data_IF_586376714976
#
_entry.id   IF_586376714976
#
_cell.length_a   1.000
_cell.length_b   1.000
_cell.length_c   1.000
_cell.angle_alpha   90.00
_cell.angle_beta   90.00
_cell.angle_gamma   90.00
#
_symmetry.space_group_name_H-M   'P 1'
#
loop_
_entity.id
_entity.type
_entity.pdbx_description
1 polymer ?
#
# COMPACT_ATOMS: atom_id res chain seq x y z
N UNK A 1 55.22 -52.42 -19.05
CA UNK A 1 53.61 -52.31 -18.60
C UNK A 1 53.88 -53.85 -17.89
N UNK A 2 53.55 -54.19 -16.56
CA UNK A 2 53.90 -55.46 -15.92
C UNK A 2 52.30 -55.92 -15.93
N UNK A 3 52.86 -57.56 -16.02
CA UNK A 3 51.10 -57.90 -15.91
C UNK A 3 49.78 -57.33 -14.77
N UNK A 4 50.68 -56.87 -13.65
CA UNK A 4 49.58 -56.69 -12.56
C UNK A 4 49.15 -55.13 -13.08
N UNK A 5 49.28 -54.41 -13.76
CA UNK A 5 48.33 -53.21 -14.12
C UNK A 5 47.66 -53.33 -15.35
N UNK A 6 47.70 -54.52 -15.97
CA UNK A 6 46.43 -54.92 -16.78
C UNK A 6 45.06 -55.74 -16.24
N UNK A 7 44.97 -56.54 -14.78
CA UNK A 7 44.23 -56.96 -14.58
C UNK A 7 43.46 -56.02 -13.73
N UNK A 8 44.15 -54.69 -13.09
CA UNK A 8 43.18 -54.21 -12.31
C UNK A 8 42.27 -53.11 -13.65
N UNK A 9 42.72 -52.93 -15.21
CA UNK A 9 42.52 -52.53 -16.05
C UNK A 9 40.83 -53.33 -16.49
N UNK A 10 41.14 -54.40 -16.70
CA UNK A 10 40.14 -54.99 -16.75
C UNK A 10 39.08 -55.10 -15.55
N UNK A 11 39.35 -55.15 -14.30
CA UNK A 11 38.05 -55.35 -13.61
C UNK A 11 37.43 -54.08 -13.65
N UNK A 12 38.52 -52.88 -14.05
CA UNK A 12 37.59 -51.49 -13.69
C UNK A 12 36.51 -51.47 -14.98
N UNK A 13 36.90 -52.12 -16.27
CA UNK A 13 35.98 -51.70 -17.16
C UNK A 13 34.79 -52.96 -16.90
N UNK A 14 35.02 -54.19 -16.56
CA UNK A 14 34.00 -55.03 -15.69
C UNK A 14 32.88 -54.21 -14.69
N UNK A 15 33.53 -53.86 -14.18
CA UNK A 15 32.48 -52.74 -13.28
C UNK A 15 32.07 -51.92 -13.83
N UNK A 16 32.13 -51.13 -14.73
CA UNK A 16 31.58 -50.10 -15.22
C UNK A 16 30.12 -50.44 -16.22
N UNK A 17 30.61 -51.79 -17.20
CA UNK A 17 29.80 -52.35 -18.20
C UNK A 17 28.61 -53.07 -17.28
N UNK A 18 29.02 -53.65 -15.71
CA UNK A 18 28.14 -54.36 -14.61
C UNK A 18 27.41 -52.71 -13.98
N UNK A 19 27.35 -51.97 -14.34
CA UNK A 19 27.35 -50.36 -14.10
C UNK A 19 25.84 -50.19 -15.01
N UNK A 20 26.23 -49.89 -16.03
CA UNK A 20 25.36 -49.43 -17.10
C UNK A 20 24.15 -50.30 -17.22
N UNK A 21 24.45 -51.77 -17.21
CA UNK A 21 23.81 -53.03 -17.31
C UNK A 21 22.33 -52.50 -16.28
N UNK A 22 22.93 -52.68 -14.94
CA UNK A 22 21.84 -52.49 -14.10
C UNK A 22 21.08 -51.09 -14.46
N UNK A 23 21.56 -49.82 -14.85
CA UNK A 23 20.67 -48.46 -15.44
C UNK A 23 20.07 -48.57 -16.64
N UNK A 24 20.22 -49.56 -17.17
CA UNK A 24 19.35 -50.05 -18.24
C UNK A 24 17.95 -50.85 -18.14
N UNK A 25 18.33 -52.15 -16.79
CA UNK A 25 16.97 -52.26 -16.55
C UNK A 25 16.32 -51.67 -15.51
N UNK A 26 17.13 -50.83 -15.01
CA UNK A 26 15.91 -49.69 -14.43
C UNK A 26 14.74 -49.29 -15.26
N UNK A 27 15.36 -48.39 -16.49
CA UNK A 27 14.94 -47.77 -17.51
C UNK A 27 13.56 -48.02 -18.04
N UNK A 28 14.18 -49.51 -18.18
CA UNK A 28 13.26 -50.87 -18.87
C UNK A 28 12.08 -51.37 -18.11
N UNK A 29 12.17 -50.83 -16.38
CA UNK A 29 11.20 -51.57 -15.54
C UNK A 29 9.93 -50.33 -15.06
N UNK A 30 10.61 -48.99 -15.64
CA UNK A 30 9.65 -47.84 -15.55
C UNK A 30 8.94 -48.07 -16.84
N UNK A 31 8.90 -48.52 -17.80
CA UNK A 31 8.11 -48.73 -18.67
C UNK A 31 7.15 -49.85 -19.08
N UNK A 32 6.93 -50.22 -17.94
CA UNK A 32 6.15 -51.73 -18.29
C UNK A 32 4.45 -51.61 -16.83
N UNK A 33 4.50 -50.23 -16.47
CA UNK A 33 3.04 -49.96 -15.70
C UNK A 33 2.57 -48.84 -16.60
N UNK A 34 2.36 -49.19 -17.84
CA UNK A 34 0.88 -48.72 -19.01
C UNK A 34 0.05 -49.82 -18.86
N UNK A 35 -0.66 -50.38 -17.46
CA UNK A 35 -1.93 -50.52 -17.52
C UNK A 35 -2.68 -50.08 -18.28
N UNK A 36 -3.52 -50.42 -19.90
CA UNK A 36 -4.85 -49.96 -20.41
C UNK A 36 -5.89 -50.54 -19.92
N UNK A 37 -6.98 -49.45 -18.65
CA UNK A 37 -8.06 -49.77 -18.65
C UNK A 37 -9.00 -49.47 -19.17
N UNK A 38 -9.61 -50.40 -20.18
CA UNK A 38 -11.04 -49.98 -20.80
C UNK A 38 -11.86 -49.40 -20.16
N UNK A 39 -12.54 -48.36 -20.25
CA UNK A 39 -14.10 -48.02 -20.15
C UNK A 39 -15.00 -48.81 -18.65
N UNK A 40 -15.19 -48.07 -17.92
CA UNK A 40 -16.72 -47.40 -17.43
C UNK A 40 -17.40 -46.23 -17.84
N UNK A 41 -18.36 -46.42 -18.44
CA UNK A 41 -19.19 -45.50 -18.54
C UNK A 41 -20.25 -45.14 -17.42
N UNK A 42 -20.73 -43.96 -16.98
CA UNK A 42 -21.91 -43.60 -15.82
C UNK A 42 -21.05 -43.32 -14.70
N UNK A 43 -20.90 -41.83 -14.66
CA UNK A 43 -21.23 -40.71 -13.06
C UNK A 43 -21.53 -39.60 -14.22
N UNK A 44 -22.38 -39.44 -14.40
CA UNK A 44 -23.63 -38.21 -14.32
C UNK A 44 -23.37 -37.44 -13.30
N UNK A 45 -22.39 -36.04 -13.63
CA UNK A 45 -22.33 -34.82 -13.22
C UNK A 45 -22.59 -33.89 -14.15
N UNK A 46 -23.58 -33.27 -13.85
CA UNK A 46 -23.88 -31.80 -14.60
C UNK A 46 -22.80 -30.94 -14.84
N UNK A 47 -22.55 -30.70 -16.03
CA UNK A 47 -21.70 -29.67 -16.22
C UNK A 47 -22.27 -28.38 -15.46
N UNK A 48 -21.91 -28.19 -14.08
CA UNK A 48 -22.30 -26.32 -13.25
C UNK A 48 -20.99 -26.18 -14.01
N UNK A 49 -21.79 -24.84 -15.11
CA UNK A 49 -21.70 -23.90 -15.76
C UNK A 49 -20.71 -23.21 -14.74
N UNK A 50 -19.84 -23.09 -14.68
CA UNK A 50 -18.74 -22.02 -13.92
C UNK A 50 -18.79 -20.65 -14.83
N UNK A 51 -19.63 -20.24 -14.66
CA UNK A 51 -19.75 -18.82 -15.26
C UNK A 51 -18.47 -18.09 -14.92
N UNK A 52 -17.13 -18.03 -15.96
CA UNK A 52 -16.37 -17.35 -15.15
C UNK A 52 -17.18 -16.03 -14.43
N UNK A 53 -16.91 -15.88 -13.25
CA UNK A 53 -16.79 -14.60 -12.33
C UNK A 53 -16.62 -13.52 -13.33
N UNK A 54 -17.30 -12.66 -14.13
CA UNK A 54 -16.96 -11.67 -14.47
C UNK A 54 -16.53 -10.30 -13.72
N UNK A 55 -14.83 -10.89 -13.53
CA UNK A 55 -14.46 -9.45 -12.68
C UNK A 55 -14.05 -8.76 -13.82
N UNK A 56 -15.07 -7.67 -13.98
CA UNK A 56 -14.52 -6.91 -15.12
C UNK A 56 -12.99 -6.39 -15.15
N UNK A 57 -12.52 -7.14 -16.25
CA UNK A 57 -11.03 -6.84 -16.51
C UNK A 57 -10.65 -5.21 -16.56
N UNK A 58 -11.27 -4.50 -15.75
CA UNK A 58 -10.12 -3.53 -16.27
C UNK A 58 -9.06 -3.56 -16.79
N UNK A 59 -8.20 -2.79 -17.58
CA UNK A 59 -7.11 -2.89 -18.62
C UNK A 59 -6.24 -2.40 -17.19
N UNK A 60 -5.35 -3.99 -16.76
CA UNK A 60 -4.42 -3.59 -15.59
C UNK A 60 -3.29 -2.52 -15.65
N UNK A 61 -2.62 -2.24 -17.02
CA UNK A 61 -1.92 -0.85 -17.61
C UNK A 61 -2.50 0.44 -16.93
N UNK A 62 -3.63 0.54 -17.07
CA UNK A 62 -4.33 1.71 -16.95
C UNK A 62 -4.47 2.14 -15.32
N UNK A 63 -4.89 0.87 -14.70
CA UNK A 63 -4.83 0.73 -13.53
C UNK A 63 -3.88 1.45 -12.56
N UNK A 64 -2.55 0.29 -13.14
CA UNK A 64 -1.39 0.75 -11.83
C UNK A 64 -1.11 2.09 -12.29
N UNK A 65 -0.93 2.78 -13.30
CA UNK A 65 -0.84 4.12 -14.11
C UNK A 65 -1.20 5.12 -13.01
N UNK A 66 -2.96 4.84 -13.04
CA UNK A 66 -3.92 5.86 -12.35
C UNK A 66 -3.57 5.37 -10.50
N UNK A 67 -3.35 4.28 -10.35
CA UNK A 67 -2.59 3.82 -8.41
C UNK A 67 -1.64 5.28 -8.61
N UNK A 68 -0.73 4.87 -8.67
CA UNK A 68 1.08 5.76 -8.72
C UNK A 68 0.68 7.37 -9.27
N UNK A 69 -0.42 7.49 -9.80
CA UNK A 69 -0.82 9.08 -10.51
C UNK A 69 -1.19 9.63 -8.93
N UNK A 70 -2.08 8.88 -8.28
CA UNK A 70 -2.86 9.67 -7.28
C UNK A 70 -1.53 9.63 -6.02
N UNK A 71 -0.82 8.25 -5.95
CA UNK A 71 0.33 8.33 -4.78
C UNK A 71 1.15 9.89 -5.75
N UNK A 72 1.41 10.39 -6.55
CA UNK A 72 2.29 11.48 -6.82
C UNK A 72 1.51 12.69 -6.44
N UNK A 73 -0.13 12.78 -6.62
CA UNK A 73 -0.63 13.92 -6.67
C UNK A 73 -1.08 13.95 -4.45
N UNK A 74 -0.82 13.09 -4.07
CA UNK A 74 -1.02 13.09 -2.86
C UNK A 74 -0.17 13.76 -1.98
N UNK A 75 1.49 13.04 -2.44
CA UNK A 75 2.67 13.90 -2.25
C UNK A 75 2.68 15.52 -2.61
N UNK A 76 2.41 16.12 -3.54
CA UNK A 76 2.77 17.45 -4.23
C UNK A 76 1.42 18.15 -3.18
N UNK A 77 0.23 18.14 -3.33
CA UNK A 77 -1.11 18.14 -3.28
C UNK A 77 -2.01 18.33 -1.94
N UNK A 78 -1.66 16.97 -1.56
CA UNK A 78 -1.99 17.02 0.19
C UNK A 78 -1.24 16.92 0.94
N UNK A 79 0.12 16.79 0.53
CA UNK A 79 1.15 17.09 1.49
C UNK A 79 2.08 18.48 1.29
N UNK A 80 2.83 18.19 0.49
CA UNK A 80 3.60 19.66 -0.38
C UNK A 80 2.99 20.72 0.02
N UNK A 81 1.49 21.26 -0.51
CA UNK A 81 1.11 22.20 -0.54
C UNK A 81 0.89 22.98 0.72
N UNK A 82 0.14 21.63 1.27
CA UNK A 82 -0.44 22.06 2.96
C UNK A 82 0.61 23.35 3.46
N UNK A 83 1.79 22.18 3.12
CA UNK A 83 3.12 22.56 4.63
C UNK A 83 3.63 23.74 3.98
N UNK A 84 3.50 24.18 2.62
CA UNK A 84 4.02 25.60 2.39
C UNK A 84 3.05 26.60 2.13
N UNK A 85 2.09 26.22 2.75
CA UNK A 85 0.82 27.24 3.08
C UNK A 85 0.99 27.58 4.44
N UNK A 86 1.64 26.37 5.72
CA UNK A 86 1.32 26.56 6.65
C UNK A 86 2.77 27.56 7.17
N UNK A 87 4.01 27.35 6.36
CA UNK A 87 5.08 28.20 6.36
C UNK A 87 4.64 29.71 6.13
N UNK A 88 4.20 29.73 4.90
CA UNK A 88 3.47 31.05 4.64
C UNK A 88 2.36 32.44 5.75
N UNK A 89 1.70 30.93 5.48
CA UNK A 89 0.64 31.60 6.70
C UNK A 89 1.17 32.36 8.41
N UNK A 90 1.71 31.00 8.42
CA UNK A 90 2.93 31.14 9.61
C UNK A 90 4.15 32.97 9.89
N UNK A 91 4.48 33.17 8.24
CA UNK A 91 5.39 34.29 8.61
C UNK A 91 4.06 35.16 8.13
N UNK A 92 3.20 35.28 7.84
CA UNK A 92 2.27 35.87 7.79
C UNK A 92 1.27 36.19 9.01
N UNK A 93 1.60 35.90 10.00
CA UNK A 93 0.79 35.82 11.52
C UNK A 93 -0.78 35.87 11.16
N UNK A 94 -1.17 35.02 10.31
CA UNK A 94 -2.64 34.62 10.43
C UNK A 94 -3.04 33.26 10.82
N UNK A 95 -3.45 33.48 12.37
CA UNK A 95 -4.03 32.72 13.06
C UNK A 95 -4.87 31.46 12.99
N UNK A 96 -6.33 31.86 12.05
CA UNK A 96 -6.96 31.16 11.64
C UNK A 96 -6.51 30.03 10.94
N UNK A 97 -5.63 30.14 9.94
CA UNK A 97 -5.24 29.09 8.64
C UNK A 97 -3.99 28.83 9.43
N UNK A 98 -2.98 28.99 9.79
CA UNK A 98 -2.47 28.26 10.83
C UNK A 98 -2.90 27.08 11.61
N UNK A 99 -4.01 27.46 12.30
CA UNK A 99 -4.73 26.58 13.21
C UNK A 99 -5.50 25.44 12.45
N UNK A 100 -6.27 26.15 10.94
CA UNK A 100 -6.87 25.28 10.21
C UNK A 100 -5.45 23.92 9.26
N UNK A 101 -4.04 24.69 9.05
CA UNK A 101 -3.40 24.40 8.36
C UNK A 101 -2.68 23.25 9.27
N UNK A 102 -2.61 23.58 10.44
CA UNK A 102 -2.30 22.35 11.80
C UNK A 102 -2.78 21.22 12.21
N UNK A 103 -4.17 21.29 12.40
CA UNK A 103 -5.04 20.61 12.50
C UNK A 103 -5.25 19.65 11.14
N UNK A 104 -5.36 20.15 9.70
CA UNK A 104 -4.82 19.55 8.84
C UNK A 104 -3.70 18.50 8.79
N UNK A 105 -3.05 18.82 9.32
CA UNK A 105 -1.35 18.35 9.72
C UNK A 105 -1.62 16.83 10.16
N UNK A 106 -2.06 17.06 11.50
CA UNK A 106 -2.28 16.30 12.11
C UNK A 106 -2.85 15.09 11.80
N UNK A 107 -3.62 15.23 10.60
CA UNK A 107 -5.30 14.33 10.42
C UNK A 107 -4.52 13.80 8.65
N UNK A 108 -3.62 14.47 7.99
CA UNK A 108 -3.13 13.74 7.64
C UNK A 108 -2.21 13.38 7.53
N UNK A 109 -1.31 13.03 8.36
CA UNK A 109 -0.75 11.99 9.21
C UNK A 109 -0.93 10.67 8.81
N UNK A 110 -1.93 10.23 9.07
CA UNK A 110 -2.48 9.27 8.71
C UNK A 110 -2.34 7.82 7.62
N UNK A 111 -2.28 9.14 6.60
CA UNK A 111 -1.90 8.98 4.96
C UNK A 111 -0.19 8.40 4.96
N UNK A 112 0.74 9.08 5.60
CA UNK A 112 2.03 8.88 6.01
C UNK A 112 1.62 7.35 6.34
N UNK A 113 1.29 7.46 7.89
CA UNK A 113 1.16 6.36 8.67
C UNK A 113 0.32 4.96 7.68
N UNK A 114 -0.48 5.06 6.74
CA UNK A 114 -0.74 3.93 5.64
C UNK A 114 -0.01 3.13 5.04
N UNK A 115 1.18 4.25 4.33
CA UNK A 115 2.08 4.23 3.69
C UNK A 115 3.44 3.60 4.34
N UNK A 116 3.31 3.74 5.36
CA UNK A 116 4.66 2.22 6.05
C UNK A 116 4.07 1.54 6.23
N UNK A 117 2.63 1.52 6.61
CA UNK A 117 2.48 0.10 6.65
C UNK A 117 2.04 -0.86 5.18
N UNK A 118 1.63 0.11 4.31
CA UNK A 118 1.75 -0.75 3.29
C UNK A 118 2.77 -1.04 2.76
N UNK A 119 3.95 -0.44 3.37
CA UNK A 119 5.73 -1.01 2.48
C UNK A 119 6.15 -2.49 3.17
N UNK A 120 5.23 -3.24 4.28
CA UNK A 120 5.22 -4.53 4.73
C UNK A 120 4.51 -4.66 4.55
N UNK A 121 3.41 -4.54 3.21
CA UNK A 121 2.48 -5.81 3.22
C UNK A 121 1.13 -5.78 4.00
N UNK A 122 0.75 -4.71 4.94
CA UNK A 122 0.14 -4.97 5.75
C UNK A 122 -1.10 -4.70 6.06
N UNK A 123 -1.91 -5.58 6.05
CA UNK A 123 -3.41 -5.48 5.10
C UNK A 123 -4.62 -4.19 5.96
N UNK A 124 -4.21 -3.93 7.47
CA UNK A 124 -4.94 -2.75 7.68
C UNK A 124 -4.46 -1.61 6.85
N UNK A 125 -3.40 -1.26 6.76
CA UNK A 125 -2.69 -0.38 5.55
C UNK A 125 -4.15 0.43 4.48
N UNK A 126 -4.52 -0.76 3.50
CA UNK A 126 -5.73 -0.46 2.75
C UNK A 126 -6.93 0.45 3.51
N UNK A 127 -7.41 -0.24 4.67
CA UNK A 127 -8.48 0.47 5.51
C UNK A 127 -7.88 2.17 5.59
N UNK A 128 -6.96 2.22 6.76
CA UNK A 128 -5.97 3.62 6.16
C UNK A 128 -5.81 4.48 5.08
N UNK A 129 -5.65 3.83 3.85
CA UNK A 129 -5.80 4.57 2.71
C UNK A 129 -6.81 5.05 2.18
N UNK A 130 -8.08 4.55 2.81
CA UNK A 130 -9.02 4.95 2.44
C UNK A 130 -9.90 5.58 3.37
N UNK A 131 -9.54 5.29 4.79
CA UNK A 131 -10.11 6.83 5.71
C UNK A 131 -9.38 7.96 5.45
N UNK A 132 -8.32 7.70 5.44
CA UNK A 132 -7.36 8.92 5.22
C UNK A 132 -7.86 9.89 4.31
N UNK A 133 -7.90 9.83 3.30
CA UNK A 133 -8.76 11.38 2.27
C UNK A 133 -9.97 11.54 2.72
N UNK A 134 -10.66 10.92 3.28
CA UNK A 134 -12.23 11.09 3.70
C UNK A 134 -12.08 11.99 5.01
N UNK A 135 -11.15 11.88 5.99
CA UNK A 135 -10.80 12.14 7.43
C UNK A 135 -10.33 13.30 6.84
N UNK A 136 -9.21 13.59 5.92
CA UNK A 136 -8.60 15.40 5.64
C UNK A 136 -9.47 15.67 4.84
N UNK A 137 -11.01 15.21 4.20
CA UNK A 137 -11.95 16.30 3.51
C UNK A 137 -12.27 16.98 4.18
N UNK A 138 -12.93 15.67 5.50
CA UNK A 138 -14.00 15.91 6.65
C UNK A 138 -13.11 17.52 7.59
N UNK A 139 -11.61 17.56 8.14
CA UNK A 139 -10.91 17.99 8.51
C UNK A 139 -11.26 19.30 7.98
N UNK A 140 -11.27 19.71 6.35
CA UNK A 140 -11.14 20.97 6.23
C UNK A 140 -12.52 21.61 6.00
N UNK A 141 -13.36 20.75 6.12
CA UNK A 141 -14.68 21.59 5.77
C UNK A 141 -15.86 21.61 7.57
N UNK A 142 -14.95 20.67 8.41
CA UNK A 142 -15.66 20.49 9.50
C UNK A 142 -16.48 21.51 10.79
N UNK A 143 -15.14 22.56 10.64
CA UNK A 143 -14.99 23.50 11.55
C UNK A 143 -15.46 24.86 10.92
N UNK A 144 -16.69 25.53 11.72
CA UNK A 144 -17.42 26.13 12.02
C UNK A 144 -16.71 27.36 11.89
N UNK A 145 -15.97 27.32 12.90
CA UNK A 145 -15.37 28.70 13.67
C UNK A 145 -14.72 29.15 12.37
N UNK A 146 -13.55 28.27 11.87
CA UNK A 146 -12.60 28.35 10.80
C UNK A 146 -13.55 28.73 9.65
N UNK A 147 -14.30 28.04 9.39
CA UNK A 147 -15.23 28.59 7.97
C UNK A 147 -15.50 30.12 8.15
N UNK A 148 -16.27 30.85 9.15
CA UNK A 148 -16.27 31.79 9.58
C UNK A 148 -15.51 33.03 9.39
N UNK A 149 -14.38 32.73 10.30
CA UNK A 149 -13.18 33.25 10.17
C UNK A 149 -11.91 33.09 8.81
N UNK A 150 -12.66 32.49 7.87
CA UNK A 150 -12.09 32.57 6.43
C UNK A 150 -12.95 33.34 5.76
N UNK A 151 -13.84 33.64 5.96
CA UNK A 151 -14.95 34.17 5.36
C UNK A 151 -15.15 35.72 5.13
N UNK A 152 -14.82 36.47 6.25
CA UNK A 152 -14.09 37.51 6.67
C UNK A 152 -13.22 38.27 5.98
N UNK A 153 -11.87 36.90 5.96
CA UNK A 153 -10.67 37.69 5.35
C UNK A 153 -10.99 38.18 3.48
N UNK A 154 -10.53 38.95 3.21
CA UNK A 154 -11.16 40.07 1.81
C UNK A 154 -9.90 38.68 0.65
N UNK A 155 -11.26 38.10 -0.06
CA UNK A 155 -11.07 37.23 -1.43
C UNK A 155 -9.62 37.61 -2.36
N UNK A 156 -9.31 38.78 -2.56
CA UNK A 156 -8.05 38.85 -3.59
C UNK A 156 -6.75 38.82 -2.40
N UNK A 157 -6.66 38.92 -1.57
CA UNK A 157 -5.17 38.37 -0.68
C UNK A 157 -4.79 37.42 -1.35
N UNK A 158 -3.37 37.39 -1.60
CA UNK A 158 -3.07 35.49 -2.22
C UNK A 158 -3.13 34.66 -1.51
N UNK A 159 -2.56 34.97 -0.18
CA UNK A 159 -2.85 33.19 0.72
C UNK A 159 -4.11 32.37 0.88
N UNK A 160 -5.24 33.95 1.34
CA UNK A 160 -6.78 33.21 1.77
C UNK A 160 -7.20 32.62 0.16
N UNK A 161 -7.18 33.32 -1.31
CA UNK A 161 -7.29 32.91 -2.31
C UNK A 161 -6.37 31.30 -2.40
N UNK A 162 -5.71 31.23 -2.16
CA UNK A 162 -4.59 30.20 -2.26
C UNK A 162 -5.64 28.76 -1.41
N UNK A 163 -5.27 29.22 -0.21
CA UNK A 163 -6.23 28.59 0.77
C UNK A 163 -7.58 27.98 0.42
N UNK A 164 -8.23 28.90 -0.19
CA UNK A 164 -9.61 28.86 -1.06
C UNK A 164 -9.72 27.52 -2.11
N UNK A 165 -8.47 27.77 -2.83
CA UNK A 165 -8.23 26.85 -4.06
C UNK A 165 -8.06 26.01 -3.72
N UNK A 166 -7.07 25.57 -2.97
CA UNK A 166 -6.12 23.98 -2.30
C UNK A 166 -7.31 23.42 -1.55
N UNK A 167 -8.51 24.14 -0.89
CA UNK A 167 -9.49 23.62 -0.22
C UNK A 167 -10.43 22.53 -1.04
N UNK A 168 -10.48 23.32 -2.19
CA UNK A 168 -11.53 22.35 -3.15
C UNK A 168 -10.92 21.61 -3.89
N UNK A 169 -9.70 21.96 -4.13
CA UNK A 169 -8.69 21.03 -5.38
C UNK A 169 -8.71 19.42 -4.09
N UNK A 170 -8.23 19.28 -2.76
CA UNK A 170 -8.50 18.75 -2.10
C UNK A 170 -9.71 17.54 -2.03
N UNK A 171 -10.50 18.37 -1.82
CA UNK A 171 -11.95 17.97 -1.59
C UNK A 171 -12.19 17.08 -3.12
N UNK A 172 -11.84 17.67 -4.18
CA UNK A 172 -11.83 16.58 -5.33
C UNK A 172 -10.85 15.26 -5.44
N UNK A 173 -9.66 15.79 -4.95
CA UNK A 173 -8.95 14.74 -4.69
C UNK A 173 -9.08 13.64 -3.92
N UNK A 174 -9.47 14.09 -2.69
CA UNK A 174 -9.55 13.06 -1.78
C UNK A 174 -10.84 12.29 -1.83
N UNK A 175 -12.06 12.60 -2.59
CA UNK A 175 -13.16 11.85 -3.02
C UNK A 175 -12.65 10.77 -4.08
N UNK A 176 -12.15 11.40 -5.26
CA UNK A 176 -11.46 10.89 -6.05
C UNK A 176 -10.55 9.71 -5.45
N UNK A 177 -9.47 9.70 -4.55
CA UNK A 177 -8.48 8.89 -4.27
C UNK A 177 -9.41 8.28 -3.42
N UNK A 178 -11.03 8.54 -1.95
CA UNK A 178 -11.25 7.44 -1.48
C UNK A 178 -12.08 6.47 -2.48
N UNK A 179 -12.68 6.72 -3.11
CA UNK A 179 -13.12 5.96 -4.42
C UNK A 179 -11.98 5.18 -5.17
N UNK A 180 -11.50 5.22 -5.49
CA UNK A 180 -10.08 4.45 -5.87
C UNK A 180 -9.68 3.45 -5.08
N UNK A 181 -9.41 3.81 -3.45
CA UNK A 181 -8.77 3.19 -2.97
C UNK A 181 -10.18 2.40 -2.26
N UNK A 182 -11.42 2.63 -2.31
CA UNK A 182 -12.62 1.90 -1.96
C UNK A 182 -12.29 0.29 -2.78
N UNK A 183 -11.53 0.29 -4.38
CA UNK A 183 -11.34 -0.73 -4.80
C UNK A 183 -10.29 -2.10 -4.10
N UNK A 184 -9.81 -1.54 -3.19
CA UNK A 184 -8.76 -2.03 -2.36
C UNK A 184 -9.49 -2.80 -0.87
N UNK A 185 -10.38 -2.30 -0.75
CA UNK A 185 -11.02 -2.65 0.60
C UNK A 185 -11.08 -4.26 0.66
N UNK A 186 -11.38 -4.90 -0.37
CA UNK A 186 -11.33 -6.29 0.16
C UNK A 186 -10.04 -7.17 -0.46
N UNK A 187 -9.42 -6.13 -0.33
CA UNK A 187 -8.11 -7.38 -0.21
C UNK A 187 -7.83 -7.41 1.22
N UNK A 188 -8.58 -6.41 2.30
CA UNK A 188 -8.41 -6.84 3.42
C UNK A 188 -8.40 -7.94 3.88
N UNK A 189 -9.06 -8.80 3.41
CA UNK A 189 -9.36 -10.48 3.41
C UNK A 189 -8.31 -11.22 2.87
N UNK A 190 -7.91 -10.79 1.72
CA UNK A 190 -7.43 -11.59 0.64
C UNK A 190 -6.55 -10.82 -0.12
N UNK A 191 -4.95 -10.87 0.46
CA UNK A 191 -3.87 -10.34 0.40
C UNK A 191 -3.28 -10.57 -1.41
N UNK A 192 -3.76 -11.82 -1.61
CA UNK A 192 -2.76 -12.38 -2.73
C UNK A 192 -3.00 -11.99 -4.18
N UNK A 193 -4.18 -11.26 -4.27
CA UNK A 193 -4.84 -10.96 -5.35
C UNK A 193 -4.11 -10.10 -6.32
N UNK A 194 -3.66 -10.01 -7.19
CA UNK A 194 -3.44 -9.16 -8.58
C UNK A 194 -3.17 -7.92 -8.06
N UNK A 195 -4.63 -7.62 -8.05
CA UNK A 195 -5.17 -6.49 -8.37
C UNK A 195 -4.48 -5.56 -6.60
N UNK A 196 -4.73 -6.37 -5.68
CA UNK A 196 -4.03 -6.02 -4.28
C UNK A 196 -2.49 -5.42 -4.27
N UNK A 197 -1.94 -6.40 -5.18
CA UNK A 197 -0.04 -6.40 -5.17
C UNK A 197 0.06 -4.79 -5.98
N UNK A 198 -1.01 -4.10 -7.00
CA UNK A 198 -0.84 -3.27 -7.55
C UNK A 198 -0.98 -2.01 -6.44
N UNK A 199 -1.19 -1.79 -4.98
CA UNK A 199 -1.53 -0.81 -3.99
C UNK A 199 0.02 -0.51 -3.31
N UNK A 200 0.32 -1.84 -3.36
CA UNK A 200 2.16 -2.25 -2.27
C UNK A 200 3.53 -1.57 -3.34
N UNK A 201 3.16 -1.76 -4.78
CA UNK A 201 4.04 -1.18 -5.46
C UNK A 201 4.56 0.49 -5.13
N UNK A 202 3.64 1.11 -5.18
CA UNK A 202 3.52 2.51 -5.03
C UNK A 202 4.52 3.12 -4.06
N UNK A 203 3.60 2.63 -2.47
CA UNK A 203 4.44 2.37 -1.06
C UNK A 203 5.87 1.86 -1.44
N UNK A 204 6.71 1.13 -1.92
CA UNK A 204 7.72 0.54 -2.13
C UNK A 204 8.30 1.71 -2.61
N UNK A 205 8.25 2.36 -3.84
CA UNK A 205 9.18 2.99 -4.56
C UNK A 205 9.63 3.98 -3.61
N UNK A 206 8.01 4.59 -2.52
CA UNK A 206 8.50 5.44 -2.01
C UNK A 206 9.76 5.34 -0.71
N UNK A 207 9.09 4.22 -0.28
CA UNK A 207 10.43 3.14 0.92
C UNK A 207 11.63 3.91 0.26
N UNK A 208 12.22 3.48 -0.95
CA UNK A 208 13.70 3.29 -1.52
C UNK A 208 14.06 4.95 -1.59
N UNK A 209 13.21 6.21 -1.67
CA UNK A 209 13.81 7.74 -1.55
C UNK A 209 14.41 7.60 0.13
N UNK A 210 13.44 6.93 0.87
CA UNK A 210 13.65 6.90 2.73
C UNK A 210 15.20 6.25 2.84
N UNK A 211 14.99 5.25 2.41
CA UNK A 211 16.19 4.48 2.56
C UNK A 211 17.58 4.81 2.47
N UNK A 212 17.69 5.76 1.14
CA UNK A 212 18.31 6.70 0.82
C UNK A 212 18.87 7.91 1.35
N UNK A 213 18.14 8.39 2.12
CA UNK A 213 17.58 9.62 2.86
C UNK A 213 18.51 9.35 4.50
N UNK A 214 17.89 8.29 4.45
CA UNK A 214 18.26 7.29 6.00
C UNK A 214 19.53 6.61 6.26
N UNK A 215 20.12 6.35 5.28
CA UNK A 215 21.90 6.24 5.10
C UNK A 215 22.17 7.55 4.64
N UNK A 216 22.38 8.36 3.96
CA UNK A 216 22.78 9.69 4.34
C UNK A 216 22.99 9.91 5.50
N UNK A 217 21.67 10.57 6.18
CA UNK A 217 22.21 11.23 7.19
C UNK A 217 22.51 10.41 8.77
N UNK A 218 22.09 9.34 8.55
CA UNK A 218 22.33 8.46 9.47
C UNK A 218 23.24 7.13 9.70
N UNK A 219 23.64 6.77 8.45
CA UNK A 219 24.51 5.42 8.28
C UNK A 219 23.97 4.07 8.91
N UNK A 220 22.69 3.87 8.49
CA UNK A 220 21.73 2.91 9.03
C UNK A 220 20.87 2.58 7.79
N UNK A 221 20.58 0.94 8.42
CA UNK A 221 19.72 -0.01 7.42
C UNK A 221 18.47 0.87 7.72
N UNK A 222 17.80 1.18 6.67
CA UNK A 222 16.22 1.14 6.93
C UNK A 222 15.64 0.30 6.24
N UNK A 223 14.32 -0.43 7.12
CA UNK A 223 14.41 -2.33 6.79
C UNK A 223 12.90 -2.07 6.65
N UNK A 224 12.26 -3.08 5.41
CA UNK A 224 10.66 -2.88 6.07
C UNK A 224 9.75 -3.00 7.11
N UNK A 225 10.58 -4.20 7.51
CA UNK A 225 10.09 -4.10 9.23
C UNK A 225 10.39 -2.99 10.00
N UNK A 226 11.25 -2.07 10.59
CA UNK A 226 11.41 -1.23 10.73
C UNK A 226 10.45 -0.22 10.47
N UNK A 227 10.10 -0.08 9.00
CA UNK A 227 8.79 0.99 8.49
C UNK A 227 7.82 0.84 9.06
N UNK A 228 7.58 -0.76 9.20
CA UNK A 228 6.08 -1.53 9.87
C UNK A 228 6.03 -1.21 11.16
N UNK A 229 7.04 -1.47 11.92
CA UNK A 229 6.56 -1.20 13.62
C UNK A 229 6.36 0.22 14.02
N UNK A 230 7.67 1.18 13.13
CA UNK A 230 7.02 2.22 13.07
C UNK A 230 5.53 2.93 12.81
N UNK A 231 4.98 2.41 11.86
CA UNK A 231 3.57 2.24 11.21
C UNK A 231 2.95 1.82 11.56
N UNK A 232 2.54 1.40 12.90
CA UNK A 232 1.84 0.56 14.23
C UNK A 232 2.18 1.40 15.29
N UNK A 233 3.13 1.62 15.63
CA UNK A 233 3.41 2.50 17.07
C UNK A 233 2.69 3.84 16.40
N UNK A 234 2.76 4.72 15.66
CA UNK A 234 2.28 5.78 15.20
C UNK A 234 0.28 5.76 15.19
N UNK A 235 0.31 4.73 14.37
CA UNK A 235 -1.01 3.94 14.23
C UNK A 235 -1.64 4.27 15.61
N UNK A 236 -1.15 3.24 16.30
CA UNK A 236 -1.91 3.47 17.78
C UNK A 236 -1.89 4.54 18.20
N UNK A 237 -1.14 5.41 18.38
CA UNK A 237 -0.59 6.86 19.17
C UNK A 237 -1.56 8.07 18.58
N UNK A 238 -2.14 8.07 17.03
CA UNK A 238 -2.79 8.38 16.20
C UNK A 238 -4.59 7.88 16.87
N UNK A 239 -4.68 7.09 16.88
CA UNK A 239 -5.66 6.16 17.04
C UNK A 239 -6.47 6.73 18.83
N UNK A 240 -5.44 6.91 19.59
CA UNK A 240 -5.46 7.16 20.88
C UNK A 240 -5.78 8.58 20.89
N UNK A 241 -4.93 9.20 20.16
CA UNK A 241 -5.07 11.02 19.84
C UNK A 241 -6.75 11.26 19.82
N UNK A 242 -6.77 10.48 18.29
CA UNK A 242 -7.97 10.38 18.19
C UNK A 242 -9.64 9.96 18.47
N UNK A 243 -9.16 9.49 19.81
CA UNK A 243 -10.22 8.79 20.37
C UNK A 243 -10.53 9.51 21.53
N UNK A 244 -9.09 9.99 22.45
CA UNK A 244 -8.85 11.16 23.10
C UNK A 244 -9.78 12.29 23.15
N UNK A 245 -9.56 12.64 21.83
CA UNK A 245 -10.29 14.05 21.51
C UNK A 245 -11.62 14.15 20.75
N UNK A 246 -12.04 12.63 20.06
CA UNK A 246 -13.56 12.40 20.21
C UNK A 246 -13.97 12.30 20.78
N UNK A 247 -13.94 12.06 22.16
CA UNK A 247 -14.53 11.29 23.21
C UNK A 247 -14.61 12.65 24.40
N UNK A 248 -13.80 13.43 24.30
CA UNK A 248 -13.79 14.08 25.98
C UNK A 248 -14.14 15.79 24.74
N UNK A 249 -13.40 16.41 23.66
CA UNK A 249 -12.80 17.55 22.71
C UNK A 249 -14.11 17.77 22.36
N UNK A 250 -14.77 16.96 21.50
CA UNK A 250 -15.51 17.60 20.58
C UNK A 250 -17.03 17.38 21.06
N UNK A 251 -17.39 16.94 22.23
CA UNK A 251 -18.55 17.32 22.81
C UNK A 251 -18.65 18.53 23.83
N UNK A 252 -17.47 18.74 24.26
CA UNK A 252 -17.23 20.30 24.96
C UNK A 252 -17.27 21.40 24.13
N UNK A 253 -16.23 21.33 23.08
CA UNK A 253 -15.81 22.31 22.70
C UNK A 253 -17.05 22.29 21.13
N UNK A 254 -17.91 21.44 20.78
CA UNK A 254 -18.33 21.73 19.28
C UNK A 254 -17.63 21.51 18.32
N UNK A 255 -18.24 21.60 17.24
CA UNK A 255 -17.87 22.28 15.90
C UNK A 255 -16.28 23.32 15.98
N UNK A 256 -16.17 24.17 17.05
CA UNK A 256 -15.16 25.16 17.31
C UNK A 256 -13.35 24.44 17.14
N UNK A 257 -12.95 24.45 16.58
CA UNK A 257 -11.56 24.56 16.31
C UNK A 257 -10.84 25.30 18.03
N UNK A 258 -11.24 24.20 19.06
CA UNK A 258 -10.30 24.45 20.49
C UNK A 258 -8.49 24.98 20.22
N UNK A 259 -7.78 25.02 20.81
CA UNK A 259 -6.87 24.85 20.83
C UNK A 259 -6.22 23.37 20.85
N UNK A 260 -5.71 22.88 20.12
CA UNK A 260 -4.89 21.56 19.79
C UNK A 260 -3.94 20.95 21.07
#
# INVERSE_FOLDING_TARGET
>A
MTAASREGWLDNAVRQLAWDERRLNQLSGEKGSMNWTLTTLTELRPALIMTPSRTSQVPELPYRTLVWLTYRLAAMFALGLPFVLLIWASVRREASMVRLLTIYWKIASLLAISVLLLTDQRPIGYLTTFLAPLLMVASVWFWVDLNEELADLPPWRPLPLTVRIWRWALSGFGLIAAAMASTSLACMKDVAGANCRVWFEAPQGLHRVAERLFDFVFGGQWTEAVAAFIGYVALVAYVVGLLQWLLVRLPRQGRVAGEF
#
